data_IF_581785550828
#
_entry.id   IF_581785550828
#
_cell.length_a   1.000
_cell.length_b   1.000
_cell.length_c   1.000
_cell.angle_alpha   90.00
_cell.angle_beta   90.00
_cell.angle_gamma   90.00
#
_symmetry.space_group_name_H-M   'P 1'
#
loop_
_entity.id
_entity.type
_entity.pdbx_description
1 polymer ?
#
# COMPACT_ATOMS: atom_id res chain seq x y z
N UNK A 1 -10.83 -7.04 -6.71
CA UNK A 1 -9.37 -6.45 -7.28
C UNK A 1 -8.48 -5.87 -7.27
N UNK A 2 -8.25 -4.51 -5.93
CA UNK A 2 -6.95 -4.76 -5.20
C UNK A 2 -6.13 -5.68 -5.56
N UNK A 3 -6.56 -6.84 -5.10
CA UNK A 3 -5.76 -7.79 -4.04
C UNK A 3 -5.11 -8.29 -5.64
N UNK A 4 -5.94 -8.11 -6.75
CA UNK A 4 -5.54 -8.99 -7.93
C UNK A 4 -4.61 -8.06 -8.70
N UNK A 5 -4.60 -7.07 -8.77
CA UNK A 5 -3.72 -5.87 -8.88
C UNK A 5 -2.31 -6.12 -7.90
N UNK A 6 -2.62 -6.13 -6.79
CA UNK A 6 -1.62 -6.60 -5.69
C UNK A 6 -0.37 -7.82 -6.36
N UNK A 7 -1.24 -9.22 -6.31
CA UNK A 7 -0.74 -10.18 -6.48
C UNK A 7 0.52 -10.26 -8.26
N UNK A 8 -0.67 -9.13 -9.36
CA UNK A 8 -0.40 -8.94 -10.55
C UNK A 8 1.28 -8.00 -10.55
N UNK A 9 1.49 -7.33 -9.27
CA UNK A 9 2.19 -5.89 -9.59
C UNK A 9 2.00 -4.48 -10.42
N UNK A 10 0.85 -4.72 -10.64
CA UNK A 10 -0.32 -3.52 -10.83
C UNK A 10 -0.23 -2.53 -10.14
N UNK A 11 0.45 -2.05 -9.23
CA UNK A 11 1.03 -0.50 -8.42
C UNK A 11 -0.45 0.27 -8.67
N UNK A 12 -0.41 0.61 -9.87
CA UNK A 12 -0.70 2.05 -10.76
C UNK A 12 -2.78 1.97 -10.32
N UNK A 13 -2.65 0.48 -10.74
CA UNK A 13 -3.92 -0.15 -10.73
C UNK A 13 -4.89 -0.29 -9.25
N UNK A 14 -3.70 -1.08 -8.81
CA UNK A 14 -4.36 -1.05 -7.25
C UNK A 14 -4.36 0.30 -6.55
N UNK A 15 -3.54 1.52 -6.91
CA UNK A 15 -3.86 2.61 -6.09
C UNK A 15 -4.95 3.28 -6.82
N UNK A 16 -5.16 3.65 -7.68
CA UNK A 16 -6.34 3.88 -8.92
C UNK A 16 -7.46 3.72 -8.10
N UNK A 17 -7.86 2.01 -8.08
CA UNK A 17 -9.22 1.59 -7.34
C UNK A 17 -9.42 2.10 -5.49
N UNK A 18 -8.28 2.31 -4.69
CA UNK A 18 -8.35 2.24 -3.42
C UNK A 18 -8.83 4.34 -3.54
N UNK A 19 -8.07 4.33 -4.58
CA UNK A 19 -8.38 6.29 -4.51
C UNK A 19 -9.80 6.30 -4.99
N UNK A 20 -10.63 5.87 -5.68
CA UNK A 20 -11.77 5.54 -6.32
C UNK A 20 -12.97 4.95 -4.87
N UNK A 21 -12.00 3.74 -4.54
CA UNK A 21 -12.97 3.35 -3.30
C UNK A 21 -13.31 4.66 -2.12
N UNK A 22 -12.17 5.38 -1.91
CA UNK A 22 -12.30 6.67 -0.85
C UNK A 22 -13.35 7.44 -1.87
N UNK A 23 -12.76 7.76 -2.98
CA UNK A 23 -13.68 9.43 -3.24
C UNK A 23 -15.42 8.74 -3.48
N UNK A 24 -15.78 7.53 -3.36
CA UNK A 24 -16.90 6.99 -3.51
C UNK A 24 -17.41 7.11 -1.83
N UNK A 25 -16.92 7.01 -1.06
CA UNK A 25 -17.05 7.03 0.30
C UNK A 25 -17.13 5.88 0.93
N UNK A 26 -16.71 4.87 0.18
CA UNK A 26 -16.27 3.33 0.46
C UNK A 26 -15.70 3.36 1.30
N UNK A 27 -16.01 2.62 2.66
CA UNK A 27 -15.38 2.19 3.86
C UNK A 27 -14.20 1.35 3.55
N UNK A 28 -12.76 2.08 3.54
CA UNK A 28 -11.95 1.10 3.08
C UNK A 28 -11.03 0.30 4.84
N UNK A 29 -11.13 -0.87 4.67
CA UNK A 29 -10.28 -1.29 5.97
C UNK A 29 -8.87 -1.59 5.78
N UNK A 30 -7.99 -1.43 7.10
CA UNK A 30 -6.73 -2.28 6.92
C UNK A 30 -6.20 -2.83 5.75
N UNK A 31 -7.42 -4.11 5.63
CA UNK A 31 -7.14 -5.24 4.45
C UNK A 31 -6.76 -4.58 3.08
N UNK A 32 -7.88 -3.33 2.68
CA UNK A 32 -7.08 -2.90 1.24
C UNK A 32 -6.65 -2.23 1.53
N UNK A 33 -5.73 -1.84 2.69
CA UNK A 33 -4.95 -0.58 2.23
C UNK A 33 -3.74 -1.49 2.51
N UNK A 34 -3.36 -2.97 3.33
CA UNK A 34 -2.80 -3.73 2.94
C UNK A 34 -2.27 -4.20 1.47
N UNK A 35 -3.34 -4.68 1.19
CA UNK A 35 -3.11 -4.88 -0.71
C UNK A 35 -2.25 -3.90 -1.59
N UNK A 36 -2.45 -2.58 -1.51
CA UNK A 36 -2.05 -1.68 -1.85
C UNK A 36 -0.34 -1.56 -1.50
N UNK A 37 -0.51 -1.17 -0.64
CA UNK A 37 1.34 -1.97 0.00
C UNK A 37 1.89 -2.93 -0.05
N UNK A 38 1.28 -3.81 -0.51
CA UNK A 38 1.93 -5.15 -1.22
C UNK A 38 1.71 -4.88 -2.52
N UNK A 39 1.14 -4.80 -3.43
CA UNK A 39 1.66 -3.86 -4.66
C UNK A 39 2.88 -3.16 -4.96
N UNK A 40 3.05 -1.90 -3.59
CA UNK A 40 3.57 -1.03 -3.52
C UNK A 40 5.28 -2.02 -3.67
N UNK A 41 5.47 -2.73 -3.07
CA UNK A 41 6.65 -3.46 -2.38
C UNK A 41 7.62 -3.97 -3.58
N UNK A 42 6.88 -4.37 -4.39
CA UNK A 42 7.44 -4.73 -6.14
C UNK A 42 8.40 -3.44 -6.29
N UNK A 43 7.59 -2.41 -6.34
CA UNK A 43 8.23 -0.99 -6.86
C UNK A 43 9.18 -0.42 -5.85
N UNK A 44 9.08 -0.90 -4.88
CA UNK A 44 10.07 -0.02 -3.84
C UNK A 44 9.64 1.67 -3.85
N UNK A 45 8.51 1.77 -3.46
CA UNK A 45 7.67 2.89 -3.56
C UNK A 45 7.43 3.22 -2.26
N UNK A 46 8.38 3.93 -1.16
CA UNK A 46 8.31 4.41 0.15
C UNK A 46 6.93 5.50 0.39
N UNK A 47 7.32 6.34 -0.53
CA UNK A 47 6.32 7.48 -0.49
C UNK A 47 4.89 7.34 -0.54
N UNK A 48 4.65 5.87 -1.29
CA UNK A 48 3.37 5.41 -1.26
C UNK A 48 2.80 5.04 0.06
N UNK A 49 3.86 4.21 0.73
CA UNK A 49 3.75 3.64 2.28
C UNK A 49 3.41 4.80 3.35
N UNK A 50 4.11 5.63 3.02
CA UNK A 50 3.52 6.72 4.29
C UNK A 50 2.85 7.64 3.67
N UNK A 51 2.26 8.00 2.59
CA UNK A 51 0.92 8.30 2.19
C UNK A 51 -0.01 7.68 2.57
N UNK A 52 -0.09 6.51 2.61
CA UNK A 52 -1.47 5.64 2.72
C UNK A 52 -1.29 5.62 4.49
N UNK A 53 -0.35 5.58 5.07
CA UNK A 53 -0.50 5.76 6.58
C UNK A 53 -0.64 7.04 7.58
N UNK A 54 -0.76 8.20 6.13
CA UNK A 54 -0.92 9.08 7.13
C UNK A 54 -2.87 9.23 6.50
N UNK A 55 -3.03 8.65 5.45
CA UNK A 55 -4.73 8.01 4.81
C UNK A 55 -5.40 7.29 5.54
N UNK A 56 -4.93 6.88 6.57
CA UNK A 56 -5.36 5.78 7.72
C UNK A 56 -5.58 6.69 8.73
N UNK A 57 -4.62 7.53 9.27
CA UNK A 57 -5.53 8.34 10.46
C UNK A 57 -6.29 9.54 10.09
N UNK A 58 -6.51 10.07 8.54
CA UNK A 58 -7.80 10.81 8.07
C UNK A 58 -9.15 10.05 7.90
N UNK A 59 -8.93 8.75 7.68
CA UNK A 59 -10.20 7.88 7.35
C UNK A 59 -10.82 7.28 8.98
N UNK A 60 -9.70 7.59 10.10
CA UNK A 60 -10.10 7.04 11.42
C UNK A 60 -10.05 5.34 11.63
N UNK A 61 -9.35 4.83 10.77
CA UNK A 61 -8.74 3.34 10.92
C UNK A 61 -7.63 3.42 11.78
N UNK A 62 -8.16 2.59 12.82
CA UNK A 62 -7.34 1.79 13.49
C UNK A 62 -5.70 1.73 13.10
N UNK A 63 -4.81 2.34 13.19
CA UNK A 63 -2.95 1.80 12.28
C UNK A 63 -2.85 0.61 13.54
N UNK A 64 -2.70 -0.38 13.01
CA UNK A 64 -1.64 -1.50 13.72
C UNK A 64 0.01 -0.75 13.36
N UNK A 65 0.12 0.13 14.39
CA UNK A 65 1.68 0.72 13.87
C UNK A 65 2.96 -0.24 13.90
N UNK A 66 2.92 -0.99 14.52
CA UNK A 66 3.68 -3.00 14.50
C UNK A 66 3.43 -3.46 12.58
N UNK A 67 2.39 -3.27 12.25
CA UNK A 67 1.79 -3.77 11.45
C UNK A 67 2.88 -3.64 10.37
N UNK A 68 2.37 -1.96 10.51
CA UNK A 68 2.38 -1.12 9.41
C UNK A 68 3.96 -0.54 8.80
N UNK A 69 4.79 -0.61 10.57
CA UNK A 69 6.09 -0.71 10.40
C UNK A 69 6.81 -1.63 9.48
N UNK A 70 6.21 -3.09 9.88
CA UNK A 70 7.08 -3.86 9.32
C UNK A 70 6.99 -3.96 7.85
N UNK A 71 5.47 -3.29 7.00
CA UNK A 71 5.36 -3.26 6.19
C UNK A 71 6.00 -2.09 5.10
N UNK A 72 6.49 -0.92 6.08
CA UNK A 72 7.28 0.02 5.74
C UNK A 72 8.53 -0.56 5.43
N UNK A 73 8.95 -1.00 6.21
CA UNK A 73 10.62 -2.02 6.50
C UNK A 73 11.07 -2.86 5.30
N UNK A 74 9.66 -3.78 4.89
CA UNK A 74 9.53 -4.46 3.40
C UNK A 74 9.28 -3.43 2.37
N UNK A 75 8.77 -2.63 2.34
CA UNK A 75 8.79 -1.76 1.16
C UNK A 75 10.01 -1.06 1.56
N UNK A 76 11.27 -1.01 2.13
CA UNK A 76 11.98 -0.52 1.95
C UNK A 76 13.66 -1.16 1.46
N UNK A 77 13.43 -2.80 2.47
CA UNK A 77 13.85 -3.77 1.56
C UNK A 77 13.90 -4.15 0.34
N UNK A 78 12.49 -4.08 -0.27
CA UNK A 78 11.69 -4.62 -1.62
C UNK A 78 12.30 -3.85 -2.69
N UNK A 79 12.37 -2.49 -2.35
CA UNK A 79 13.14 -1.76 -3.11
C UNK A 79 14.51 -1.80 -3.43
N UNK A 80 15.51 -1.51 -2.01
CA UNK A 80 17.01 -2.46 -2.58
C UNK A 80 17.02 -3.73 -3.08
N UNK A 81 16.05 -4.51 -2.75
CA UNK A 81 16.24 -5.72 -3.93
C UNK A 81 16.14 -6.00 -4.94
N UNK A 82 14.61 -5.08 -5.65
CA UNK A 82 14.74 -4.88 -6.97
C UNK A 82 15.89 -3.58 -7.62
N UNK A 83 16.31 -2.79 -6.96
CA UNK A 83 17.49 -2.52 -7.65
C UNK A 83 18.44 -2.51 -7.25
N UNK A 84 19.05 -3.92 -6.82
CA UNK A 84 20.08 -4.85 -6.93
C UNK A 84 19.76 -5.73 -8.17
N UNK A 85 18.70 -6.46 -8.55
CA UNK A 85 19.21 -7.14 -9.63
C UNK A 85 19.02 -5.97 -11.47
N UNK A 86 19.31 -5.15 -10.80
CA UNK A 86 19.41 -4.01 -12.70
C UNK A 86 21.30 -4.72 -12.92
#
# INVERSE_FOLDING_TARGET
>A
MINAFAIAGEKELAINTFSQMIKHGLSVNGYAIGLVMKACQHTGDMSMGLYLFEAMSKLGIKQDVIHFLTAIDTLARGGKLAQAIE
#
